data_IF_947324362490
#
_entry.id   IF_947324362490
#
_cell.length_a   1.000
_cell.length_b   1.000
_cell.length_c   1.000
_cell.angle_alpha   90.00
_cell.angle_beta   90.00
_cell.angle_gamma   90.00
#
_symmetry.space_group_name_H-M   'P 1'
#
loop_
_entity.id
_entity.type
_entity.pdbx_description
1 polymer ?
#
# COMPACT_ATOMS: atom_id res chain seq x y z
N UNK A 1 5.49 -14.63 -28.97
CA UNK A 1 6.46 -13.31 -28.91
C UNK A 1 5.24 -12.03 -28.83
N UNK A 2 3.71 -12.06 -28.90
CA UNK A 2 3.06 -10.90 -28.61
C UNK A 2 2.66 -10.62 -27.44
N UNK A 3 2.19 -11.33 -26.92
CA UNK A 3 1.56 -12.01 -25.53
C UNK A 3 2.35 -11.57 -24.21
N UNK A 4 3.61 -11.76 -24.19
CA UNK A 4 4.98 -11.55 -23.12
C UNK A 4 5.45 -9.91 -23.45
N UNK A 5 5.14 -9.16 -24.79
CA UNK A 5 4.78 -8.10 -25.02
C UNK A 5 3.80 -7.12 -24.34
N UNK A 6 2.68 -7.76 -23.96
CA UNK A 6 1.45 -7.02 -23.98
C UNK A 6 1.58 -6.78 -22.11
N UNK A 7 2.23 -8.16 -21.57
CA UNK A 7 1.95 -8.76 -19.90
C UNK A 7 3.27 -7.68 -19.96
N UNK A 8 4.34 -7.10 -19.75
CA UNK A 8 5.47 -6.22 -19.73
C UNK A 8 4.63 -5.00 -20.06
N UNK A 9 3.85 -4.62 -20.95
CA UNK A 9 3.30 -3.30 -20.75
C UNK A 9 2.42 -2.96 -19.37
N UNK A 10 1.19 -4.34 -19.62
CA UNK A 10 0.70 -3.99 -18.65
C UNK A 10 1.12 -3.88 -17.03
N UNK A 11 2.19 -4.89 -17.10
CA UNK A 11 2.77 -4.29 -15.94
C UNK A 11 3.35 -3.23 -15.41
N UNK A 12 4.00 -2.59 -15.78
CA UNK A 12 4.32 -1.36 -16.12
C UNK A 12 3.47 -0.33 -16.03
N UNK A 13 2.72 -0.43 -16.59
CA UNK A 13 1.26 0.88 -16.15
C UNK A 13 0.40 0.44 -14.74
N UNK A 14 0.47 -0.79 -14.49
CA UNK A 14 0.18 -1.22 -13.02
C UNK A 14 0.78 -0.59 -11.79
N UNK A 15 2.05 -0.66 -12.28
CA UNK A 15 3.27 -0.66 -11.30
C UNK A 15 3.32 1.40 -11.25
N UNK A 16 2.76 1.79 -12.17
CA UNK A 16 2.93 3.33 -12.46
C UNK A 16 1.45 3.60 -11.70
N UNK A 17 0.36 3.16 -11.78
CA UNK A 17 -0.85 3.36 -11.12
C UNK A 17 -0.45 3.16 -9.91
N UNK A 18 -0.22 2.24 -9.04
CA UNK A 18 -0.24 2.00 -7.94
C UNK A 18 0.77 3.05 -7.02
N UNK A 19 1.92 3.19 -7.52
CA UNK A 19 2.62 4.48 -7.26
C UNK A 19 1.94 5.71 -7.13
N UNK A 20 0.84 5.84 -7.87
CA UNK A 20 0.51 7.40 -8.19
C UNK A 20 -0.54 7.34 -7.13
N UNK A 21 -1.49 6.23 -6.83
CA UNK A 21 -2.16 6.19 -5.75
C UNK A 21 -1.88 6.05 -4.41
N UNK A 22 -0.69 5.29 -3.94
CA UNK A 22 0.25 5.36 -2.67
C UNK A 22 0.63 7.29 -2.63
N UNK A 23 1.34 7.61 -3.38
CA UNK A 23 0.85 8.85 -3.50
C UNK A 23 0.18 10.20 -2.75
N UNK A 24 -0.95 9.55 -3.52
CA UNK A 24 -2.00 10.48 -3.33
C UNK A 24 -3.20 9.70 -2.17
N UNK A 25 -2.71 8.89 -1.37
CA UNK A 25 -3.22 8.14 -0.43
C UNK A 25 -2.09 8.90 0.77
N UNK A 26 -0.86 8.93 0.56
CA UNK A 26 -0.05 10.11 1.89
C UNK A 26 -0.30 11.58 1.71
N UNK A 27 -0.92 11.95 0.71
CA UNK A 27 -0.95 13.65 0.68
C UNK A 27 -2.35 13.71 1.49
N UNK A 28 -3.35 12.37 0.97
CA UNK A 28 -4.73 12.86 2.04
C UNK A 28 -4.46 12.39 3.49
N UNK A 29 -3.62 11.42 3.80
CA UNK A 29 -3.39 11.07 5.13
C UNK A 29 -3.12 12.33 6.01
N UNK A 30 -1.87 13.18 5.27
CA UNK A 30 -0.80 14.33 5.89
C UNK A 30 -2.32 15.94 5.57
N UNK A 31 -2.81 15.38 4.73
CA UNK A 31 -4.37 16.84 5.03
C UNK A 31 -5.01 16.31 6.22
N UNK A 32 -5.23 15.58 6.19
CA UNK A 32 -6.29 14.96 7.39
C UNK A 32 -5.66 14.97 8.53
N UNK A 33 -4.36 14.37 8.94
CA UNK A 33 -3.62 14.88 10.30
C UNK A 33 -3.16 16.34 10.63
N UNK A 34 -3.38 17.17 9.70
CA UNK A 34 -3.11 18.30 9.83
C UNK A 34 -4.33 19.46 9.64
N UNK A 35 -5.85 19.32 9.49
CA UNK A 35 -6.58 19.93 9.67
C UNK A 35 -6.60 19.98 10.81
N UNK A 36 -7.79 21.17 11.44
CA UNK A 36 -8.22 21.09 12.70
C UNK A 36 -8.89 20.71 13.40
N UNK A 37 -10.20 20.10 12.62
CA UNK A 37 -11.03 18.34 13.13
C UNK A 37 -10.48 17.64 13.90
N UNK A 38 -10.44 17.34 15.19
CA UNK A 38 -9.89 15.96 15.61
C UNK A 38 -10.37 14.49 14.86
N UNK A 39 -11.73 15.10 14.42
CA UNK A 39 -12.26 13.35 13.53
C UNK A 39 -11.63 12.98 12.39
N UNK A 40 -10.96 14.28 11.42
CA UNK A 40 -9.84 13.90 10.59
C UNK A 40 -8.67 13.65 10.99
N UNK A 41 -8.38 12.91 12.50
CA UNK A 41 -6.88 12.26 12.73
C UNK A 41 -7.15 10.84 12.41
N UNK A 42 -8.38 10.41 12.60
CA UNK A 42 -9.11 9.11 12.21
C UNK A 42 -9.01 8.74 10.85
N UNK A 43 -9.83 10.00 9.80
CA UNK A 43 -9.56 9.41 8.58
C UNK A 43 -8.10 9.33 7.90
N UNK A 44 -7.09 10.16 8.75
CA UNK A 44 -5.76 10.03 7.99
C UNK A 44 -4.76 8.56 8.74
N UNK A 45 -4.94 7.79 9.81
CA UNK A 45 -5.72 6.89 10.34
C UNK A 45 -5.94 5.51 9.03
N UNK A 46 -6.90 5.91 8.84
CA UNK A 46 -7.73 4.79 7.59
C UNK A 46 -6.86 5.25 6.19
N UNK A 47 -6.51 6.32 5.66
CA UNK A 47 -5.85 6.72 4.37
C UNK A 47 -4.65 5.85 5.00
N UNK A 48 -3.55 5.89 6.09
CA UNK A 48 -2.76 5.40 6.45
C UNK A 48 -2.67 3.48 6.03
N UNK A 49 -4.40 2.95 6.63
CA UNK A 49 -4.08 1.51 6.76
C UNK A 49 -4.23 1.22 5.44
N UNK A 50 -4.88 2.16 4.90
CA UNK A 50 -5.30 2.19 2.96
C UNK A 50 -4.15 2.38 1.98
N UNK A 51 -3.61 2.62 2.30
CA UNK A 51 -1.86 3.02 2.10
C UNK A 51 -0.77 1.68 2.42
N UNK A 52 -1.07 1.35 3.33
CA UNK A 52 0.37 0.23 4.09
C UNK A 52 -0.92 -1.13 3.30
N UNK A 53 -1.55 -1.29 3.28
CA UNK A 53 -2.59 -2.82 2.82
C UNK A 53 -2.41 -2.95 1.23
N UNK A 54 -2.58 -1.73 0.22
CA UNK A 54 -1.85 -1.91 -0.99
C UNK A 54 -0.05 -2.13 -0.80
N UNK A 55 0.45 -1.25 0.09
CA UNK A 55 1.86 -1.75 -0.44
C UNK A 55 2.56 -3.35 0.16
N UNK A 56 1.08 -3.66 0.74
CA UNK A 56 1.72 -5.45 1.53
C UNK A 56 1.39 -6.17 0.16
N UNK A 57 0.14 -5.73 -0.43
CA UNK A 57 -0.53 -6.84 -1.03
C UNK A 57 0.55 -6.76 -2.46
N UNK A 58 0.77 -5.50 -2.79
CA UNK A 58 1.72 -5.27 -4.34
C UNK A 58 3.24 -6.30 -3.70
N UNK A 59 3.98 -5.99 -2.73
CA UNK A 59 5.19 -6.82 -2.05
C UNK A 59 4.84 -7.62 -2.14
N UNK A 60 3.76 -8.25 -2.08
CA UNK A 60 3.30 -10.11 -2.08
C UNK A 60 3.51 -10.72 -2.48
N UNK A 61 2.46 -10.14 -3.71
CA UNK A 61 2.60 -10.60 -5.29
C UNK A 61 3.90 -10.63 -6.21
N UNK A 62 4.88 -9.76 -5.44
CA UNK A 62 6.14 -9.64 -6.34
C UNK A 62 6.89 -10.68 -6.01
N UNK A 63 6.98 -10.66 -4.43
CA UNK A 63 7.46 -11.54 -3.47
C UNK A 63 7.35 -13.36 -3.81
N UNK A 64 6.37 -13.65 -3.63
CA UNK A 64 5.48 -14.45 -4.48
C UNK A 64 6.60 -14.88 -5.83
N UNK A 65 6.05 -14.07 -6.70
CA UNK A 65 6.55 -14.09 -8.36
C UNK A 65 8.41 -14.22 -8.15
N UNK A 66 9.04 -13.69 -7.15
CA UNK A 66 10.46 -13.20 -7.16
C UNK A 66 11.29 -15.13 -6.03
N UNK A 67 10.09 -15.53 -5.49
CA UNK A 67 10.53 -16.50 -4.23
C UNK A 67 11.49 -15.96 -3.05
N UNK A 68 11.46 -14.83 -3.05
CA UNK A 68 11.85 -14.17 -2.00
C UNK A 68 10.68 -14.20 -0.66
N UNK A 69 11.42 -15.48 0.25
CA UNK A 69 11.20 -15.70 1.63
C UNK A 69 11.69 -14.62 2.67
N UNK A 70 11.90 -13.36 2.46
CA UNK A 70 12.38 -12.67 3.30
C UNK A 70 11.32 -11.35 3.69
N UNK A 71 11.50 -10.97 2.55
CA UNK A 71 10.20 -10.19 2.09
C UNK A 71 8.78 -10.44 2.73
N UNK A 72 8.34 -11.47 2.45
CA UNK A 72 7.37 -12.03 2.97
C UNK A 72 7.31 -11.66 4.77
N UNK A 73 8.00 -11.91 5.00
CA UNK A 73 7.98 -11.51 6.99
C UNK A 73 7.93 -10.25 7.10
N UNK A 74 8.73 -9.82 6.30
CA UNK A 74 8.22 -7.88 6.32
C UNK A 74 6.78 -7.41 6.25
N UNK A 75 6.42 -8.00 5.40
CA UNK A 75 4.56 -8.24 4.84
C UNK A 75 3.71 -8.67 6.08
N UNK A 76 4.44 -9.73 6.62
CA UNK A 76 3.27 -10.49 7.65
C UNK A 76 3.26 -9.26 8.34
N UNK A 77 4.70 -9.03 9.24
CA UNK A 77 4.68 -8.17 10.93
C UNK A 77 3.90 -6.85 10.23
N UNK A 78 4.36 -6.04 8.62
CA UNK A 78 3.34 -4.87 8.56
C UNK A 78 1.99 -4.98 8.81
N UNK A 79 1.70 -6.25 8.75
CA UNK A 79 -0.03 -6.73 8.20
C UNK A 79 -0.67 -6.34 10.05
N UNK A 80 -0.01 -6.89 11.09
CA UNK A 80 0.14 -7.23 12.24
C UNK A 80 0.22 -6.07 12.76
N UNK A 81 1.13 -5.27 12.18
CA UNK A 81 1.21 -3.74 13.02
C UNK A 81 -0.25 -3.12 12.51
N UNK A 82 -0.47 -3.54 11.33
CA UNK A 82 -1.85 -2.73 10.56
C UNK A 82 -2.55 -2.97 11.45
N UNK A 83 -3.33 -4.36 12.14
CA UNK A 83 -4.40 -4.89 12.71
C UNK A 83 -4.44 -4.09 14.34
N UNK A 84 -2.96 -4.19 14.63
CA UNK A 84 -3.50 -3.10 16.35
C UNK A 84 -3.51 -1.76 15.82
N UNK A 85 -3.12 -1.31 14.97
CA UNK A 85 -3.57 0.19 14.38
C UNK A 85 -5.22 0.44 14.32
N UNK A 86 -5.56 -0.54 14.00
CA UNK A 86 -7.37 -0.46 13.42
C UNK A 86 -7.93 -0.69 14.98
N UNK A 87 -7.39 -1.47 15.82
CA UNK A 87 -7.68 -1.43 17.26
C UNK A 87 -7.57 0.08 17.79
N UNK A 88 -6.61 0.60 17.75
CA UNK A 88 -6.10 2.25 18.28
C UNK A 88 -6.64 3.09 17.88
N UNK A 89 -7.18 3.48 16.77
CA UNK A 89 -7.63 4.36 15.60
C UNK A 89 -9.49 4.18 15.82
#
# INVERSE_FOLDING_TARGET
>A
MGDTLKDNKLNKALKIGTNIILILLIIGAIQMFYDEDSTNDHFGGLFMMVFFGIKIISNFMMSIKAGDKKSIFIDVGLMIFLFFLLFLV
#
